data_IF_441521556952
#
_entry.id   IF_441521556952
#
_cell.length_a   1.000
_cell.length_b   1.000
_cell.length_c   1.000
_cell.angle_alpha   90.00
_cell.angle_beta   90.00
_cell.angle_gamma   90.00
#
_symmetry.space_group_name_H-M   'P 1'
#
loop_
_entity.id
_entity.type
_entity.pdbx_description
1 polymer ?
#
# COMPACT_ATOMS: atom_id res chain seq x y z
N UNK A 1 -29.99 50.89 -29.50
CA UNK A 1 -30.03 49.12 -29.79
C UNK A 1 -29.00 49.42 -29.25
N UNK A 2 -29.36 48.50 -27.81
CA UNK A 2 -28.53 47.83 -26.83
C UNK A 2 -27.71 47.05 -26.93
N UNK A 3 -26.85 46.35 -27.64
CA UNK A 3 -26.21 44.99 -27.58
C UNK A 3 -25.40 44.68 -26.04
N UNK A 4 -26.74 43.89 -25.28
CA UNK A 4 -26.35 42.92 -24.08
C UNK A 4 -25.03 42.18 -24.80
N UNK A 5 -23.89 42.54 -24.37
CA UNK A 5 -22.85 41.31 -24.57
C UNK A 5 -22.95 40.47 -23.21
N UNK A 6 -23.48 39.13 -22.78
CA UNK A 6 -23.41 38.12 -22.13
C UNK A 6 -22.23 37.51 -22.00
N UNK A 7 -21.31 37.99 -21.16
CA UNK A 7 -20.04 37.33 -20.80
C UNK A 7 -20.71 36.31 -19.81
N UNK A 8 -20.27 35.16 -20.97
CA UNK A 8 -20.84 33.67 -20.26
C UNK A 8 -19.05 33.24 -19.47
N UNK A 9 -19.38 33.63 -18.09
CA UNK A 9 -18.12 33.16 -17.01
C UNK A 9 -17.55 31.20 -17.10
N UNK A 10 -17.50 31.28 -18.14
CA UNK A 10 -17.06 29.51 -18.07
C UNK A 10 -16.19 28.99 -16.90
N UNK A 11 -17.02 28.73 -15.53
CA UNK A 11 -16.17 28.11 -14.72
C UNK A 11 -15.60 26.85 -15.33
N UNK A 12 -14.45 27.32 -15.42
CA UNK A 12 -13.67 25.94 -15.77
C UNK A 12 -13.31 25.01 -14.15
N UNK A 13 -14.43 24.09 -14.09
CA UNK A 13 -14.32 23.07 -13.07
C UNK A 13 -13.44 22.29 -13.62
N UNK A 14 -11.56 22.60 -13.24
CA UNK A 14 -11.00 21.68 -13.51
C UNK A 14 -11.27 20.28 -12.75
N UNK A 15 -12.22 18.95 -12.97
CA UNK A 15 -12.21 17.79 -13.03
C UNK A 15 -10.85 17.13 -12.72
N UNK A 16 -9.77 17.85 -11.34
CA UNK A 16 -8.81 17.08 -10.69
C UNK A 16 -9.90 15.59 -10.73
N UNK A 17 -10.02 14.66 -11.39
CA UNK A 17 -10.22 13.30 -11.24
C UNK A 17 -9.05 12.54 -10.37
N UNK A 18 -9.32 13.06 -8.87
CA UNK A 18 -8.24 12.02 -7.85
C UNK A 18 -8.96 10.83 -8.13
N UNK A 19 -7.90 10.15 -7.87
CA UNK A 19 -8.62 8.45 -7.26
C UNK A 19 -8.71 8.59 -6.11
N UNK A 20 -9.45 7.41 -5.76
CA UNK A 20 -9.97 7.48 -4.32
C UNK A 20 -8.93 6.57 -3.32
N UNK A 21 -9.35 7.06 -2.30
CA UNK A 21 -8.12 6.22 -1.77
C UNK A 21 -8.21 5.40 -0.58
N UNK A 22 -7.85 4.25 0.01
CA UNK A 22 -8.22 3.27 0.60
C UNK A 22 -7.06 3.41 2.22
N UNK A 23 -8.26 3.22 3.19
CA UNK A 23 -7.63 3.34 4.33
C UNK A 23 -7.54 2.12 4.98
N UNK A 24 -6.29 1.49 5.17
CA UNK A 24 -6.23 -0.29 5.94
C UNK A 24 -6.49 0.09 7.07
N UNK A 25 -7.17 -0.91 7.84
CA UNK A 25 -7.29 -0.98 9.32
C UNK A 25 -6.76 -2.37 9.62
N UNK A 26 -4.98 -2.48 9.73
CA UNK A 26 -4.69 -3.44 10.30
C UNK A 26 -4.74 -4.38 12.02
N UNK A 27 -5.77 -4.66 12.04
CA UNK A 27 -6.69 -4.94 13.32
C UNK A 27 -6.64 -6.23 12.99
N UNK A 28 -7.20 -6.83 11.54
CA UNK A 28 -7.80 -8.00 11.04
C UNK A 28 -6.85 -8.80 10.00
N UNK A 29 -5.97 -8.32 9.53
CA UNK A 29 -5.05 -8.57 8.63
C UNK A 29 -3.45 -8.22 8.63
N UNK A 30 -3.24 -7.81 9.79
CA UNK A 30 -1.55 -7.23 9.78
C UNK A 30 -0.91 -7.80 9.17
N UNK A 31 -0.77 -9.24 8.79
CA UNK A 31 0.63 -9.59 8.21
C UNK A 31 0.18 -9.33 6.37
N UNK A 32 -0.57 -8.99 5.76
CA UNK A 32 -1.22 -8.22 4.62
C UNK A 32 -1.17 -7.06 4.56
N UNK A 33 -1.13 -5.82 6.08
CA UNK A 33 -0.79 -4.87 5.54
C UNK A 33 1.09 -4.78 5.88
N UNK A 34 1.77 -5.73 6.08
CA UNK A 34 3.34 -5.80 6.34
C UNK A 34 3.38 -5.84 5.27
N UNK A 35 2.69 -6.83 4.49
CA UNK A 35 3.74 -7.12 3.10
C UNK A 35 3.52 -5.72 1.93
N UNK A 36 2.00 -5.39 1.91
CA UNK A 36 1.60 -4.07 1.17
C UNK A 36 2.80 -2.87 2.01
N UNK A 37 3.21 -2.21 2.85
CA UNK A 37 4.19 -1.72 3.29
C UNK A 37 5.60 -1.82 3.03
N UNK A 38 5.53 -3.42 3.08
CA UNK A 38 6.96 -3.65 2.47
C UNK A 38 7.52 -3.26 0.92
N UNK A 39 6.06 -3.60 0.27
CA UNK A 39 5.83 -4.11 -1.44
C UNK A 39 6.10 -2.28 -1.21
N UNK A 40 5.82 -1.67 -0.75
CA UNK A 40 5.91 0.11 -1.25
C UNK A 40 7.18 0.59 -1.14
N UNK A 41 7.33 0.41 0.47
CA UNK A 41 8.69 1.19 1.51
C UNK A 41 9.90 0.54 1.01
N UNK A 42 9.98 -0.89 0.61
CA UNK A 42 10.96 -1.96 0.53
C UNK A 42 11.19 -2.26 -1.29
N UNK A 43 12.37 -1.82 -1.16
CA UNK A 43 13.05 -1.87 -2.79
C UNK A 43 11.98 -3.50 -3.34
N UNK A 44 12.21 -3.11 -4.66
CA UNK A 44 12.11 -2.38 -5.72
C UNK A 44 11.40 -0.78 -5.51
N UNK A 45 10.53 -0.85 -4.74
CA UNK A 45 9.67 -0.34 -4.66
C UNK A 45 8.56 -0.42 -5.66
N UNK A 46 7.43 -0.82 -4.71
CA UNK A 46 5.96 -1.28 -5.63
C UNK A 46 4.92 0.16 -5.89
N UNK A 47 4.63 0.57 -6.91
CA UNK A 47 3.50 1.48 -6.54
C UNK A 47 2.61 1.85 -5.53
N UNK A 48 2.57 2.98 -5.08
CA UNK A 48 1.26 2.90 -3.88
C UNK A 48 -0.13 3.23 -4.81
N UNK A 49 -0.17 4.15 -5.74
CA UNK A 49 -1.44 4.50 -6.44
C UNK A 49 -1.83 3.00 -7.49
N UNK A 50 -2.83 2.28 -7.39
CA UNK A 50 -2.97 1.06 -8.35
C UNK A 50 -4.57 1.43 -8.98
N UNK A 51 -4.92 0.75 -9.76
CA UNK A 51 -5.71 0.68 -10.50
C UNK A 51 -6.50 -0.55 -10.38
N UNK A 52 -7.80 -0.35 -9.59
CA UNK A 52 -8.83 -1.24 -10.12
C UNK A 52 -9.60 -1.56 -11.01
N UNK A 53 -9.04 -2.82 -12.39
CA UNK A 53 -9.66 -2.14 -13.64
C UNK A 53 -10.50 -3.83 -13.70
N UNK A 54 -11.45 -4.54 -12.63
CA UNK A 54 -12.13 -5.33 -12.63
C UNK A 54 -12.01 -6.70 -13.37
N UNK A 55 -10.53 -6.88 -12.83
CA UNK A 55 -10.73 -7.95 -13.78
C UNK A 55 -11.03 -9.33 -14.15
N UNK A 56 -11.11 -10.15 -15.20
CA UNK A 56 -11.54 -11.53 -15.08
C UNK A 56 -11.02 -12.24 -14.26
N UNK A 57 -11.74 -13.37 -13.78
CA UNK A 57 -10.88 -14.36 -13.28
C UNK A 57 -9.83 -15.21 -14.08
N UNK A 58 -9.70 -15.09 -14.92
CA UNK A 58 -8.86 -15.54 -15.66
C UNK A 58 -7.33 -14.19 -15.50
N UNK A 59 -7.48 -13.15 -15.80
CA UNK A 59 -6.48 -12.53 -15.69
C UNK A 59 -6.19 -12.16 -14.72
N UNK A 60 -7.12 -12.01 -13.30
CA UNK A 60 -6.63 -12.26 -12.17
C UNK A 60 -5.48 -13.66 -11.45
N UNK A 61 -5.85 -14.57 -12.09
CA UNK A 61 -4.94 -15.75 -12.20
C UNK A 61 -3.66 -15.73 -12.82
N UNK A 62 -3.89 -15.03 -14.32
CA UNK A 62 -2.09 -14.60 -14.90
C UNK A 62 -1.61 -13.28 -13.98
N UNK A 63 -1.93 -13.01 -13.11
CA UNK A 63 -1.51 -11.69 -12.55
C UNK A 63 -1.00 -12.66 -10.81
N UNK A 64 -1.60 -13.17 -10.63
CA UNK A 64 -1.01 -14.63 -9.71
C UNK A 64 0.10 -15.10 -9.67
N UNK A 65 -0.10 -15.64 -11.14
CA UNK A 65 1.59 -16.53 -11.94
C UNK A 65 2.32 -15.57 -12.28
N UNK A 66 2.09 -14.14 -12.61
CA UNK A 66 2.83 -13.15 -12.90
C UNK A 66 3.42 -12.64 -11.42
N UNK A 67 3.31 -12.56 -10.48
CA UNK A 67 3.59 -12.40 -8.81
C UNK A 67 3.89 -13.28 -8.98
N UNK A 68 4.26 -14.35 -8.57
CA UNK A 68 4.59 -15.82 -8.21
C UNK A 68 4.06 -16.36 -7.17
N UNK A 69 2.56 -15.74 -6.69
CA UNK A 69 1.92 -16.57 -5.64
C UNK A 69 1.29 -18.21 -6.50
N UNK A 70 1.44 -18.12 -7.31
CA UNK A 70 0.67 -19.34 -8.50
C UNK A 70 1.92 -19.68 -9.48
N UNK A 71 2.29 -21.12 -9.05
CA UNK A 71 3.86 -21.27 -9.28
C UNK A 71 3.44 -21.67 -10.91
N UNK A 72 4.68 -22.62 -11.80
CA UNK A 72 4.20 -22.60 -12.79
C UNK A 72 3.33 -23.75 -13.16
N UNK A 73 3.22 -24.87 -12.29
CA UNK A 73 2.44 -26.09 -12.11
C UNK A 73 1.08 -26.08 -11.74
N UNK A 74 0.89 -24.52 -11.57
CA UNK A 74 -0.72 -24.55 -10.70
C UNK A 74 -0.29 -25.11 -9.03
N UNK A 75 0.32 -24.89 -8.42
CA UNK A 75 0.80 -24.99 -6.83
C UNK A 75 0.61 -23.30 -6.32
N UNK A 76 0.73 -23.55 -5.10
CA UNK A 76 0.64 -22.35 -4.45
C UNK A 76 2.12 -22.58 -3.66
N UNK A 77 2.70 -21.16 -3.82
CA UNK A 77 4.13 -20.48 -3.24
C UNK A 77 4.05 -21.17 -1.65
N UNK A 78 3.11 -21.01 -1.53
CA UNK A 78 2.41 -20.96 0.55
C UNK A 78 2.05 -22.32 0.82
N UNK A 79 2.56 -23.80 -0.31
CA UNK A 79 1.91 -24.83 -0.23
C UNK A 79 2.68 -25.21 1.32
N UNK A 80 2.80 -25.91 2.37
CA UNK A 80 3.07 -26.79 3.22
C UNK A 80 4.02 -27.98 2.05
N UNK A 81 3.69 -28.48 1.41
CA UNK A 81 4.44 -29.37 1.04
C UNK A 81 5.07 -29.87 -0.22
N UNK A 82 4.34 -28.58 -1.00
CA UNK A 82 5.10 -28.39 -2.49
C UNK A 82 5.61 -27.03 -2.59
N UNK A 83 5.32 -26.38 -1.41
CA UNK A 83 5.52 -24.41 -1.87
C UNK A 83 7.41 -24.15 -1.72
N UNK A 84 7.55 -23.28 -1.34
CA UNK A 84 8.85 -22.38 -1.42
C UNK A 84 8.98 -22.62 0.61
N UNK A 85 10.14 -23.24 0.49
CA UNK A 85 10.74 -23.31 1.86
C UNK A 85 11.74 -21.86 1.75
N UNK A 86 11.97 -21.57 3.05
CA UNK A 86 11.53 -21.74 4.54
C UNK A 86 9.91 -21.46 4.86
N UNK A 87 9.67 -20.19 3.69
CA UNK A 87 8.24 -18.88 3.68
C UNK A 87 7.11 -19.92 3.38
N UNK A 88 6.85 -21.42 3.22
CA UNK A 88 5.68 -21.94 2.91
C UNK A 88 5.58 -22.44 4.70
N UNK A 89 6.31 -22.12 5.28
CA UNK A 89 5.99 -22.65 6.90
C UNK A 89 5.65 -21.54 7.38
N UNK A 90 4.67 -20.54 7.22
CA UNK A 90 4.32 -19.23 7.98
C UNK A 90 2.83 -18.98 7.53
N UNK A 91 2.21 -19.59 6.71
CA UNK A 91 1.21 -20.20 6.24
C UNK A 91 0.47 -20.37 4.81
N UNK A 92 -0.37 -21.33 4.76
CA UNK A 92 -0.97 -21.74 3.58
C UNK A 92 -1.54 -20.78 2.71
N UNK A 93 -1.70 -19.15 2.54
CA UNK A 93 -2.34 -18.74 1.67
C UNK A 93 -1.11 -17.58 1.14
N UNK A 94 -0.92 -17.30 -0.10
CA UNK A 94 0.24 -16.56 -0.65
C UNK A 94 -0.66 -15.07 -0.75
N UNK A 95 0.06 -13.94 0.04
CA UNK A 95 -0.49 -12.65 -0.72
C UNK A 95 0.78 -11.94 -1.44
N UNK A 96 0.19 -10.94 -2.21
CA UNK A 96 0.60 -10.58 -3.12
C UNK A 96 0.42 -8.84 -3.51
N UNK A 97 1.56 -8.14 -3.15
CA UNK A 97 1.53 -6.86 -3.69
C UNK A 97 2.32 -6.65 -4.83
N UNK A 98 1.67 -5.35 -5.68
CA UNK A 98 0.43 -5.12 -6.04
C UNK A 98 -0.33 -6.12 -6.00
N UNK A 99 -1.55 -6.13 -5.97
CA UNK A 99 -3.02 -7.11 -5.77
C UNK A 99 -2.76 -7.48 -6.92
N UNK A 100 -3.37 -8.66 -7.31
CA UNK A 100 -4.02 -9.54 -8.45
C UNK A 100 -5.07 -9.09 -9.25
N UNK A 101 -5.86 -8.06 -7.73
CA UNK A 101 -7.09 -7.09 -9.03
C UNK A 101 -6.87 -6.17 -8.99
N UNK A 102 -5.80 -5.61 -9.29
CA UNK A 102 -5.66 -3.95 -9.92
C UNK A 102 -4.82 -4.54 -11.04
N UNK A 103 -4.39 -3.80 -12.04
CA UNK A 103 -3.85 -3.44 -13.03
C UNK A 103 -2.39 -3.44 -13.20
N UNK A 104 -1.77 -3.22 -12.01
CA UNK A 104 0.02 -3.17 -11.66
C UNK A 104 0.43 -4.60 -11.09
N UNK A 105 -1.34 -5.75 -10.97
CA UNK A 105 -1.01 -7.17 -10.10
C UNK A 105 -0.12 -7.71 -11.05
N UNK A 106 0.67 -8.89 -11.10
CA UNK A 106 1.81 -10.02 -11.40
C UNK A 106 2.76 -9.23 -11.97
N UNK A 107 3.36 -7.87 -11.92
CA UNK A 107 4.53 -7.60 -11.78
C UNK A 107 5.93 -7.81 -11.62
N UNK A 108 6.61 -7.89 -12.57
CA UNK A 108 7.83 -8.21 -11.66
C UNK A 108 8.77 -7.39 -10.44
N UNK A 109 8.65 -8.60 -9.85
CA UNK A 109 9.43 -7.67 -8.24
C UNK A 109 8.23 -7.49 -7.47
N UNK A 110 7.20 -7.71 -7.59
CA UNK A 110 5.81 -7.97 -6.75
C UNK A 110 6.80 -8.76 -5.26
N UNK A 111 6.06 -7.85 -4.49
CA UNK A 111 6.51 -8.40 -2.88
C UNK A 111 5.21 -9.81 -2.59
N UNK A 112 6.11 -10.62 -2.50
CA UNK A 112 4.79 -11.82 -1.53
C UNK A 112 4.94 -12.14 -0.24
N UNK A 113 3.94 -13.06 0.84
CA UNK A 113 4.14 -13.39 1.72
C UNK A 113 3.25 -14.46 2.02
N UNK A 114 3.83 -15.78 2.64
CA UNK A 114 3.04 -16.39 3.12
C UNK A 114 2.11 -16.38 4.28
N UNK A 115 0.97 -16.21 4.88
CA UNK A 115 0.34 -16.20 5.98
C UNK A 115 -0.87 -17.28 6.11
N UNK A 116 -1.63 -16.37 7.21
CA UNK A 116 -2.65 -17.19 7.42
C UNK A 116 -3.71 -17.50 5.92
N UNK A 117 -4.74 -18.23 6.35
CA UNK A 117 -5.84 -18.17 5.74
C UNK A 117 -7.16 -17.09 6.11
N UNK A 118 -6.97 -16.92 7.14
CA UNK A 118 -7.86 -15.89 7.95
C UNK A 118 -7.99 -14.25 7.59
N UNK A 119 -6.30 -14.04 7.38
CA UNK A 119 -5.38 -12.50 7.77
C UNK A 119 -5.78 -12.07 6.46
N UNK A 120 -5.06 -12.95 4.80
CA UNK A 120 -5.91 -12.98 3.37
C UNK A 120 -7.15 -12.74 3.13
N UNK A 121 -7.94 -13.77 3.95
CA UNK A 121 -9.43 -13.45 3.18
C UNK A 121 -10.14 -12.07 3.89
N UNK A 122 -9.23 -11.62 5.08
CA UNK A 122 -10.04 -10.19 5.73
C UNK A 122 -9.39 -8.97 5.16
N UNK A 123 -8.14 -9.08 4.46
CA UNK A 123 -7.69 -8.21 3.57
C UNK A 123 -8.33 -8.07 2.23
N UNK A 124 -8.54 -9.36 1.57
CA UNK A 124 -9.48 -9.32 0.45
C UNK A 124 -10.86 -8.97 0.27
N UNK A 125 -11.65 -9.27 1.81
CA UNK A 125 -12.83 -8.52 2.10
C UNK A 125 -13.25 -7.32 2.15
N UNK A 126 -11.64 -6.64 3.11
CA UNK A 126 -11.43 -5.54 3.31
C UNK A 126 -12.19 -4.53 1.56
N UNK A 127 -10.83 -4.96 0.47
CA UNK A 127 -10.64 -4.27 -0.34
C UNK A 127 -12.09 -4.33 -1.25
N UNK A 128 -13.10 -5.29 -1.31
CA UNK A 128 -14.20 -5.64 -1.63
C UNK A 128 -14.84 -4.72 -0.91
N UNK A 129 -15.48 -5.15 0.27
CA UNK A 129 -15.77 -4.47 0.54
C UNK A 129 -15.96 -2.86 1.05
N UNK A 130 -14.77 -2.42 1.43
CA UNK A 130 -14.64 -0.95 1.62
C UNK A 130 -14.17 -0.33 0.59
N UNK A 131 -13.29 -0.57 -0.85
CA UNK A 131 -13.15 -0.21 -1.71
C UNK A 131 -13.94 -0.17 -3.17
N UNK A 132 -13.87 -1.21 -3.38
CA UNK A 132 -14.33 -1.96 -4.99
C UNK A 132 -15.70 -1.54 -4.72
N UNK A 133 -16.56 -2.58 -4.22
CA UNK A 133 -18.16 -2.05 -3.80
C UNK A 133 -18.52 -0.43 -3.56
N UNK A 134 -17.83 0.22 -2.50
CA UNK A 134 -18.05 1.47 -1.56
C UNK A 134 -18.74 2.13 -2.21
N UNK A 135 -19.23 3.29 -2.77
CA UNK A 135 -19.89 4.02 -3.43
C UNK A 135 -19.17 5.13 -3.67
N UNK A 136 -18.89 5.78 -4.85
CA UNK A 136 -18.39 6.79 -5.07
C UNK A 136 -18.05 8.17 -4.35
N UNK A 137 -19.52 8.42 -3.88
CA UNK A 137 -19.72 9.50 -3.04
C UNK A 137 -19.00 9.23 -1.45
N UNK A 138 -18.97 7.96 -1.13
CA UNK A 138 -18.23 7.37 0.14
C UNK A 138 -17.03 7.63 -0.28
N UNK A 139 -16.09 7.72 -1.12
CA UNK A 139 -14.80 7.55 -1.55
C UNK A 139 -14.21 6.19 -2.28
N UNK A 140 -14.81 5.57 -2.45
CA UNK A 140 -14.78 4.30 -3.05
C UNK A 140 -14.83 4.05 -4.72
N UNK A 141 -14.94 2.73 -5.28
CA UNK A 141 -14.84 2.78 -6.66
C UNK A 141 -16.12 2.58 -7.31
N UNK A 142 -17.46 2.56 -6.15
CA UNK A 142 -18.67 1.68 -6.61
C UNK A 142 -18.90 1.39 -7.58
N UNK A 143 -18.64 -0.20 -7.96
CA UNK A 143 -18.65 -0.82 -8.98
C UNK A 143 -18.03 0.14 -10.55
N UNK A 144 -17.66 0.70 -10.86
CA UNK A 144 -16.96 1.33 -11.64
C UNK A 144 -15.42 1.73 -12.04
N UNK A 145 -15.20 0.59 -12.84
CA UNK A 145 -13.65 0.54 -13.20
C UNK A 145 -13.68 1.59 -14.68
N UNK A 146 -12.41 1.63 -14.38
CA UNK A 146 -10.86 1.90 -14.26
C UNK A 146 -11.19 2.86 -12.68
N UNK A 147 -10.61 1.99 -11.62
CA UNK A 147 -10.62 3.18 -10.50
C UNK A 147 -9.12 3.37 -9.96
N UNK A 148 -8.90 4.11 -10.21
CA UNK A 148 -7.54 4.40 -9.53
C UNK A 148 -7.60 4.90 -7.91
N UNK A 149 -6.90 4.39 -7.44
CA UNK A 149 -6.78 4.61 -5.49
C UNK A 149 -5.57 4.72 -4.99
N UNK A 150 -4.68 5.25 -4.14
CA UNK A 150 -4.52 5.05 -2.99
C UNK A 150 -4.17 4.73 -2.04
N UNK A 151 -3.09 4.22 -1.15
CA UNK A 151 -3.15 3.09 -0.20
C UNK A 151 -3.00 3.89 0.84
N UNK A 152 -3.05 4.46 1.98
CA UNK A 152 -2.86 4.83 3.25
C UNK A 152 -3.07 3.81 4.12
N UNK A 153 -2.75 3.93 5.61
CA UNK A 153 -3.04 3.18 7.07
C UNK A 153 -3.74 4.02 8.21
N UNK A 154 -4.41 3.45 8.71
CA UNK A 154 -4.66 4.50 9.62
C UNK A 154 -4.01 4.19 10.92
N UNK A 155 -2.99 5.52 11.37
CA UNK A 155 -2.36 5.29 12.56
C UNK A 155 -3.07 4.68 13.82
N UNK A 156 -4.16 4.50 14.56
CA UNK A 156 -4.82 3.90 15.51
C UNK A 156 -4.29 2.20 15.89
N UNK A 157 -4.01 1.62 13.99
CA UNK A 157 -3.43 0.26 13.95
C UNK A 157 -2.45 0.06 13.39
N UNK A 158 -1.37 0.74 13.00
CA UNK A 158 -0.22 0.77 12.38
C UNK A 158 0.80 0.01 13.64
N UNK A 159 0.07 0.11 14.62
CA UNK A 159 0.95 -0.98 15.49
C UNK A 159 1.32 -2.41 15.54
N UNK A 160 -0.02 -3.00 14.43
CA UNK A 160 -0.06 -4.17 14.49
C UNK A 160 1.22 -4.28 13.26
N UNK A 161 1.35 -3.58 12.68
CA UNK A 161 1.91 -3.68 11.24
C UNK A 161 3.55 -2.87 11.65
N UNK A 162 4.56 -3.84 11.71
CA UNK A 162 5.68 -2.94 12.50
C UNK A 162 6.25 -2.37 10.82
N UNK A 163 6.09 -3.07 9.55
CA UNK A 163 6.70 -2.83 8.54
C UNK A 163 6.34 -1.54 7.94
N UNK A 164 4.73 -0.70 8.09
CA UNK A 164 4.23 0.30 8.44
C UNK A 164 4.65 1.61 8.98
N UNK A 165 4.99 1.03 10.51
CA UNK A 165 5.80 1.67 10.88
C UNK A 165 7.63 2.20 11.51
N UNK A 166 7.60 1.40 10.37
CA UNK A 166 9.34 1.54 10.18
C UNK A 166 10.09 1.13 11.52
N UNK A 167 9.91 0.42 12.49
CA UNK A 167 10.46 0.15 13.37
C UNK A 167 12.31 -0.20 13.58
N UNK A 168 12.74 0.75 13.92
CA UNK A 168 14.26 1.20 14.28
C UNK A 168 15.09 1.73 12.96
N UNK A 169 14.94 2.56 12.24
CA UNK A 169 16.37 2.57 11.77
C UNK A 169 16.33 4.36 10.93
N UNK A 170 14.92 4.64 10.31
CA UNK A 170 15.18 5.96 9.32
C UNK A 170 15.55 5.49 7.75
N UNK A 171 16.00 4.11 7.69
CA UNK A 171 15.80 3.36 6.56
C UNK A 171 14.81 2.69 6.14
N UNK A 172 14.41 2.05 4.79
CA UNK A 172 13.16 1.45 4.66
C UNK A 172 13.23 -0.01 5.70
N UNK A 173 11.86 -0.15 5.20
CA UNK A 173 11.38 -1.44 6.48
C UNK A 173 12.19 -2.69 6.39
N UNK A 174 12.61 -2.92 7.19
CA UNK A 174 13.85 -3.95 7.47
C UNK A 174 12.75 -5.77 7.16
N UNK A 175 13.00 -6.08 6.29
CA UNK A 175 12.09 -7.68 5.92
C UNK A 175 11.95 -8.43 7.27
N UNK A 176 11.29 -8.47 7.86
CA UNK A 176 10.93 -9.50 9.15
C UNK A 176 10.87 -10.49 9.08
N UNK A 177 11.83 -11.53 7.75
CA UNK A 177 11.81 -12.64 6.83
C UNK A 177 10.86 -13.73 6.61
N UNK A 178 10.12 -13.41 6.39
CA UNK A 178 8.50 -13.62 5.72
C UNK A 178 8.15 -13.12 4.03
N UNK A 179 8.87 -11.99 3.91
CA UNK A 179 8.46 -11.46 2.62
C UNK A 179 9.51 -11.93 1.20
N UNK A 180 9.33 -12.05 0.61
CA UNK A 180 9.99 -13.26 -0.68
C UNK A 180 9.39 -12.52 -2.12
N UNK A 181 10.28 -12.86 -2.81
CA UNK A 181 10.25 -12.41 -4.55
C UNK A 181 10.19 -13.60 -5.41
N UNK A 182 9.34 -13.65 -6.13
CA UNK A 182 9.84 -14.56 -7.81
C UNK A 182 11.25 -13.84 -8.36
N UNK A 183 11.88 -15.05 -8.98
CA UNK A 183 12.83 -14.35 -9.72
C UNK A 183 13.16 -14.68 -11.56
N UNK A 184 13.44 -14.38 -12.06
CA UNK A 184 13.53 -13.98 -13.21
C UNK A 184 13.37 -15.55 -14.31
N UNK A 185 14.02 -16.53 -13.28
CA UNK A 185 14.56 -17.52 -13.75
C UNK A 185 13.62 -19.10 -13.29
N UNK A 186 12.34 -18.43 -12.71
CA UNK A 186 11.14 -19.21 -12.12
C UNK A 186 11.73 -19.82 -10.76
N UNK A 187 12.54 -19.28 -9.73
CA UNK A 187 13.02 -19.49 -8.40
C UNK A 187 12.63 -18.58 -7.52
N UNK A 188 12.58 -18.91 -6.02
CA UNK A 188 11.93 -17.42 -5.52
C UNK A 188 13.68 -17.26 -4.22
N UNK A 189 13.59 -15.75 -3.98
CA UNK A 189 14.64 -15.30 -2.90
C UNK A 189 14.41 -14.67 -1.75
N UNK A 190 14.26 -14.68 -0.84
CA UNK A 190 14.06 -14.28 0.37
C UNK A 190 14.21 -12.30 -0.11
N UNK A 191 13.29 -11.30 0.13
CA UNK A 191 13.48 -10.20 0.37
C UNK A 191 14.16 -9.45 1.12
N UNK A 192 15.06 -10.31 2.05
CA UNK A 192 16.04 -9.61 3.15
C UNK A 192 17.23 -8.69 2.43
N UNK A 193 17.08 -7.54 2.72
CA UNK A 193 18.24 -7.01 2.64
C UNK A 193 19.44 -7.47 3.47
N UNK A 194 19.80 -8.43 3.26
CA UNK A 194 21.25 -8.40 3.74
C UNK A 194 22.65 -7.82 3.04
N UNK A 195 23.32 -7.00 4.15
CA UNK A 195 24.49 -6.62 3.49
C UNK A 195 25.60 -7.46 3.55
N UNK A 196 25.22 -8.84 3.32
CA UNK A 196 26.64 -9.38 3.09
C UNK A 196 26.36 -10.97 2.14
N UNK A 197 25.26 -11.09 1.51
CA UNK A 197 25.23 -12.09 0.57
C UNK A 197 24.85 -12.06 -0.72
N UNK A 198 25.35 -13.01 -1.36
CA UNK A 198 25.47 -12.67 -3.04
C UNK A 198 24.17 -13.26 -3.73
N UNK A 199 22.91 -13.56 -2.80
CA UNK A 199 21.34 -14.15 -3.38
C UNK A 199 20.83 -12.87 -4.21
N UNK A 200 21.42 -11.86 -4.62
CA UNK A 200 20.96 -10.51 -4.38
C UNK A 200 20.34 -10.01 -5.64
N UNK A 201 18.93 -9.93 -5.46
CA UNK A 201 18.09 -8.42 -6.44
C UNK A 201 19.12 -7.39 -5.82
N UNK A 202 19.81 -7.17 -6.99
CA UNK A 202 21.01 -6.29 -6.66
C UNK A 202 20.76 -5.08 -5.46
N UNK A 203 22.02 -5.30 -4.71
CA UNK A 203 21.71 -4.05 -3.83
C UNK A 203 21.32 -2.98 -4.07
N UNK A 204 19.57 -2.64 -4.32
CA UNK A 204 19.47 -1.25 -4.66
C UNK A 204 20.42 -0.13 -3.71
N UNK A 205 20.86 0.63 -3.87
CA UNK A 205 21.40 1.85 -3.20
C UNK A 205 20.11 2.64 -2.23
N UNK A 206 20.37 2.87 -1.27
CA UNK A 206 19.58 3.04 -0.60
C UNK A 206 19.61 4.99 -0.67
N UNK A 207 20.11 5.19 -1.70
CA UNK A 207 20.57 6.52 -2.10
C UNK A 207 19.10 7.14 -2.24
N UNK A 208 17.68 6.30 -3.22
CA UNK A 208 16.52 7.07 -3.38
C UNK A 208 15.20 6.41 -2.99
N UNK A 209 14.63 7.34 -1.81
CA UNK A 209 13.30 6.75 -1.69
C UNK A 209 13.29 5.75 -0.02
N UNK A 210 13.98 6.00 0.81
CA UNK A 210 14.00 5.76 2.67
C UNK A 210 13.80 7.27 3.43
N UNK A 211 12.53 8.33 2.93
CA UNK A 211 12.36 8.84 3.57
C UNK A 211 12.44 9.14 5.10
N UNK A 212 13.15 9.18 6.04
CA UNK A 212 13.08 8.77 7.43
C UNK A 212 11.37 8.84 7.50
N UNK A 213 10.85 8.70 8.50
CA UNK A 213 9.57 8.51 9.45
C UNK A 213 9.28 9.92 9.30
N UNK A 214 9.84 10.74 9.73
CA UNK A 214 8.92 12.71 9.60
C UNK A 214 8.75 13.07 8.87
N UNK A 215 9.56 12.32 7.59
CA UNK A 215 8.62 13.12 6.09
C UNK A 215 7.71 11.98 5.58
N UNK A 216 7.36 11.10 6.63
CA UNK A 216 6.51 10.33 5.99
C UNK A 216 5.13 11.17 6.34
N UNK A 217 3.66 11.51 5.41
CA UNK A 217 2.35 11.94 5.25
C UNK A 217 1.33 11.79 5.81
N UNK A 218 1.19 13.16 6.95
CA UNK A 218 0.15 12.27 7.65
C UNK A 218 -0.78 13.10 7.35
N UNK A 219 -2.53 12.69 7.88
CA UNK A 219 -3.66 13.69 7.55
C UNK A 219 -4.38 13.27 8.36
N UNK A 220 -5.04 14.90 8.75
CA UNK A 220 -6.00 14.17 9.87
C UNK A 220 -7.39 14.51 9.04
N UNK A 221 -8.72 13.09 9.61
CA UNK A 221 -9.67 13.48 9.09
C UNK A 221 -10.88 14.14 9.98
N UNK A 222 -12.29 14.14 9.17
CA UNK A 222 -13.15 15.12 10.09
C UNK A 222 -13.34 14.16 11.04
N UNK A 223 -13.41 12.91 11.77
CA UNK A 223 -13.96 12.05 13.10
C UNK A 223 -12.43 12.14 14.00
N UNK A 224 -11.55 12.52 13.41
CA UNK A 224 -10.37 13.03 14.50
C UNK A 224 -9.40 11.68 14.06
N UNK A 225 -9.71 10.64 13.08
CA UNK A 225 -9.05 9.62 13.10
C UNK A 225 -7.87 10.13 12.04
N UNK A 226 -6.55 9.68 12.31
CA UNK A 226 -5.42 10.09 11.66
C UNK A 226 -5.14 8.82 10.88
N UNK A 227 -4.21 9.20 9.56
CA UNK A 227 -3.81 8.18 8.62
C UNK A 227 -2.36 8.69 8.00
N UNK A 228 -1.91 7.57 7.85
CA UNK A 228 -0.16 7.77 7.09
C UNK A 228 -0.73 6.76 5.73
N UNK A 229 0.01 8.07 4.72
CA UNK A 229 -0.32 8.03 3.45
C UNK A 229 0.87 6.83 2.91
N UNK A 230 0.38 5.80 2.72
CA UNK A 230 1.43 4.87 1.99
C UNK A 230 2.21 5.51 0.86
N UNK A 231 2.93 6.16 0.21
CA UNK A 231 3.61 6.73 -0.90
C UNK A 231 5.13 6.74 -1.05
N UNK A 232 5.94 6.85 -1.97
CA UNK A 232 6.81 7.22 -1.65
C UNK A 232 7.29 8.76 -2.71
N UNK A 233 6.14 9.00 -3.06
CA UNK A 233 6.10 10.25 -3.63
C UNK A 233 5.69 11.85 -2.72
N UNK A 234 6.59 12.29 -1.96
CA UNK A 234 6.10 13.22 -1.32
C UNK A 234 5.43 14.50 -1.37
N UNK A 235 5.40 14.54 -2.79
CA UNK A 235 4.97 15.93 -3.74
C UNK A 235 3.43 15.28 -4.27
N UNK A 236 3.09 14.51 -4.06
CA UNK A 236 1.74 13.80 -4.43
C UNK A 236 0.85 14.60 -4.00
N UNK A 237 -0.06 15.43 -4.56
CA UNK A 237 -1.36 16.28 -3.88
C UNK A 237 -2.47 15.47 -3.57
N UNK A 238 -2.67 15.67 -2.28
CA UNK A 238 -4.01 15.22 -1.88
C UNK A 238 -4.75 16.33 -1.56
N UNK A 239 -5.77 16.75 -1.67
CA UNK A 239 -6.89 17.98 -1.30
C UNK A 239 -7.42 17.68 -0.09
N UNK A 240 -7.69 19.09 0.60
CA UNK A 240 -8.77 18.98 1.82
C UNK A 240 -10.41 18.28 1.20
N UNK A 241 -10.40 17.87 1.94
CA UNK A 241 -12.48 17.84 1.23
C UNK A 241 -12.27 16.62 0.21
N UNK A 242 -10.97 15.40 0.17
CA UNK A 242 -11.21 14.54 -0.54
C UNK A 242 -11.84 12.97 0.45
N UNK A 243 -12.68 12.67 -0.06
CA UNK A 243 -13.39 11.45 0.62
C UNK A 243 -12.69 10.07 0.43
N UNK A 244 -12.57 9.68 1.59
CA UNK A 244 -11.72 8.06 1.58
C UNK A 244 -12.41 6.65 1.91
N UNK A 245 -12.06 6.21 1.57
CA UNK A 245 -12.49 4.70 1.42
C UNK A 245 -11.99 4.06 3.08
N UNK A 246 -12.46 4.28 3.59
CA UNK A 246 -12.71 3.34 5.09
C UNK A 246 -13.72 2.32 5.24
N UNK A 247 -13.45 1.42 6.45
CA UNK A 247 -14.54 0.59 7.26
C UNK A 247 -15.69 1.38 7.82
N UNK A 248 -16.81 1.02 7.66
CA UNK A 248 -17.67 1.63 8.09
C UNK A 248 -18.19 3.39 7.19
N UNK A 249 -18.68 4.24 7.91
CA UNK A 249 -19.20 6.01 7.08
C UNK A 249 -18.19 6.57 6.64
N UNK A 250 -18.52 7.38 5.51
CA UNK A 250 -17.19 8.23 4.40
C UNK A 250 -16.75 9.37 5.09
N UNK A 251 -15.34 9.58 5.19
CA UNK A 251 -14.30 10.37 6.30
C UNK A 251 -13.73 11.19 5.07
N UNK A 252 -13.61 12.07 5.35
CA UNK A 252 -12.47 13.47 4.76
C UNK A 252 -11.45 13.83 5.19
N UNK A 253 -10.64 14.04 4.39
CA UNK A 253 -9.43 14.66 4.62
C UNK A 253 -9.89 16.08 4.93
N UNK A 254 -9.43 16.64 6.23
CA UNK A 254 -8.93 18.03 6.53
C UNK A 254 -8.10 18.85 6.19
N UNK A 255 -6.92 17.92 6.90
CA UNK A 255 -5.19 18.91 6.57
C UNK A 255 -4.49 17.73 6.63
N UNK A 256 -3.75 18.20 5.82
CA UNK A 256 -2.03 17.34 6.38
C UNK A 256 -1.39 18.02 7.58
N UNK A 257 -0.57 16.95 8.30
CA UNK A 257 -0.45 17.19 9.87
C UNK A 257 1.31 17.25 9.26
N UNK A 258 2.09 18.36 10.31
CA UNK A 258 3.12 18.84 9.88
C UNK A 258 4.14 19.11 11.26
N UNK A 259 5.35 18.52 11.29
CA UNK A 259 6.04 18.78 12.19
C UNK A 259 5.69 18.18 13.56
N UNK A 260 5.72 18.46 14.39
CA UNK A 260 4.72 18.32 15.95
C UNK A 260 3.86 17.84 15.94
N UNK A 261 2.65 18.52 15.17
CA UNK A 261 1.36 17.93 14.55
C UNK A 261 1.06 16.58 14.44
N UNK A 262 1.96 15.62 14.30
CA UNK A 262 2.48 14.20 13.48
C UNK A 262 1.93 13.31 14.94
N UNK A 263 1.22 12.07 14.62
CA UNK A 263 2.05 11.09 15.79
C UNK A 263 3.33 10.88 16.12
N UNK A 264 3.41 11.16 17.72
CA UNK A 264 4.61 10.85 17.87
C UNK A 264 5.45 9.86 17.05
N UNK A 265 5.06 8.66 16.63
CA UNK A 265 6.22 7.71 15.99
C UNK A 265 6.48 8.94 14.54
N UNK A 266 5.97 9.70 13.78
CA UNK A 266 6.34 10.05 12.92
C UNK A 266 6.81 11.55 12.97
N UNK A 267 7.55 12.00 14.18
CA UNK A 267 7.60 13.36 14.86
C UNK A 267 9.13 13.50 14.28
N UNK A 268 10.01 14.34 14.20
CA UNK A 268 10.95 15.33 14.06
C UNK A 268 11.79 15.00 15.28
N UNK A 269 12.80 13.73 15.67
CA UNK A 269 13.82 13.58 16.35
C UNK A 269 13.76 14.53 16.83
N UNK A 270 13.71 15.75 18.23
CA UNK A 270 14.43 16.96 18.25
C UNK A 270 15.67 16.01 19.14
N UNK A 271 16.70 16.83 18.45
CA UNK A 271 18.05 16.35 19.13
C UNK A 271 18.49 16.92 20.31
N UNK A 272 18.25 16.17 21.28
CA UNK A 272 18.63 16.46 22.66
C UNK A 272 20.10 17.20 22.89
N UNK A 273 19.68 18.57 23.08
CA UNK A 273 21.05 19.48 22.79
C UNK A 273 21.30 19.04 24.12
N UNK A 274 22.53 18.02 24.12
CA UNK A 274 23.32 18.14 25.54
C UNK A 274 23.94 19.25 25.80
N UNK A 275 23.69 19.44 27.00
CA UNK A 275 23.70 20.79 28.03
C UNK A 275 25.11 19.68 28.35
N UNK A 276 26.27 20.64 28.18
CA UNK A 276 27.25 20.63 28.76
C UNK A 276 27.66 20.30 29.87
#
# INVERSE_FOLDING_TARGET
MQIFSSLAVILALGQFTFGAMIVLDCTNFPESCNNDCYGIYGPPRLPSSLTWDQPSSSVERNRRRGSGCTMSNGLSACNANSGVSPYNNDGPTCDEYPYASTSQGGMAGATLRCMSRSDNSAEGGYLRGNLYRKPIANGGCGNVAPCSFTVAVDMNTIGNSPLCSGANSGTSPLNDGHEFKKLSGGGYAAAKRELSDKDIYAPFPDGNGTFPMHLRREFLMNDGTRIMLLTTDLDMVIPSGLMVATSGDAKVVIRELLGQEKSPALRPLVAASFVA
#
